data_IF_162504530010
#
_entry.id   IF_162504530010
#
_cell.length_a   1.000
_cell.length_b   1.000
_cell.length_c   1.000
_cell.angle_alpha   90.00
_cell.angle_beta   90.00
_cell.angle_gamma   90.00
#
_symmetry.space_group_name_H-M   'P 1'
#
loop_
_entity.id
_entity.type
_entity.pdbx_description
1 polymer ?
#
# COMPACT_ATOMS: atom_id res chain seq x y z
N UNK A 1 -9.78 -10.24 12.97
CA UNK A 1 -10.65 -10.62 12.15
C UNK A 1 -10.32 -10.11 10.75
N UNK A 2 -11.30 -10.54 9.84
CA UNK A 2 -11.05 -10.10 7.91
C UNK A 2 -11.59 -8.97 8.20
N UNK A 3 -12.39 -8.40 9.00
CA UNK A 3 -13.45 -7.00 8.98
C UNK A 3 -13.06 -6.24 9.85
N UNK A 4 -12.00 -6.09 10.41
CA UNK A 4 -11.38 -5.28 11.10
C UNK A 4 -9.94 -4.64 10.09
N UNK A 5 -9.48 -5.65 9.53
CA UNK A 5 -8.54 -5.65 8.15
C UNK A 5 -9.53 -4.91 6.96
N UNK A 6 -10.52 -5.03 6.56
CA UNK A 6 -11.47 -4.44 5.74
C UNK A 6 -11.67 -2.82 6.22
N UNK A 7 -11.69 -2.39 7.52
CA UNK A 7 -12.03 -1.18 7.95
C UNK A 7 -10.93 -0.38 7.38
N UNK A 8 -9.63 -0.50 7.17
CA UNK A 8 -8.68 0.18 6.65
C UNK A 8 -9.27 0.91 5.29
N UNK A 9 -9.51 -0.65 4.27
CA UNK A 9 -10.03 -0.05 2.81
C UNK A 9 -11.42 0.83 2.93
N UNK A 10 -11.90 0.73 3.46
CA UNK A 10 -13.44 1.40 3.41
C UNK A 10 -12.54 2.72 3.92
N UNK A 11 -12.23 3.28 4.50
CA UNK A 11 -11.80 4.30 4.91
C UNK A 11 -10.35 4.88 4.25
N UNK A 12 -10.00 4.51 3.49
CA UNK A 12 -8.88 5.39 2.76
C UNK A 12 -9.22 5.86 1.67
N UNK A 13 -10.43 6.08 1.00
CA UNK A 13 -10.98 6.89 0.02
C UNK A 13 -11.13 8.30 0.57
N UNK A 14 -12.14 8.12 2.26
CA UNK A 14 -12.38 9.33 2.80
C UNK A 14 -10.54 9.78 3.06
N UNK A 15 -9.77 9.03 3.79
CA UNK A 15 -8.71 10.42 3.98
C UNK A 15 -8.41 10.33 2.70
N UNK A 16 -7.95 9.61 1.95
CA UNK A 16 -8.13 10.43 0.56
C UNK A 16 -8.31 12.62 -0.08
N UNK A 17 -9.59 11.89 0.25
CA UNK A 17 -10.72 13.41 -0.02
C UNK A 17 -10.01 14.55 1.24
N UNK A 18 -10.11 13.79 2.36
CA UNK A 18 -9.54 14.89 3.65
C UNK A 18 -8.09 15.21 2.84
N UNK A 19 -7.43 14.75 2.99
CA UNK A 19 -5.64 15.04 2.64
C UNK A 19 -5.49 15.40 1.73
N UNK A 20 -6.00 15.23 0.41
CA UNK A 20 -6.11 16.27 -0.58
C UNK A 20 -6.52 17.64 -0.73
N UNK A 21 -7.61 17.84 0.33
CA UNK A 21 -8.11 19.18 0.49
C UNK A 21 -7.04 19.98 1.41
N UNK A 22 -6.38 19.19 2.38
CA UNK A 22 -5.16 19.55 3.51
C UNK A 22 -4.26 20.05 2.38
N UNK A 23 -3.61 19.00 1.68
CA UNK A 23 -2.71 19.34 0.68
C UNK A 23 -2.52 20.50 -0.02
N UNK A 24 -4.12 21.01 -0.44
CA UNK A 24 -4.20 22.03 -1.11
C UNK A 24 -3.62 23.64 -0.45
N UNK A 25 -4.03 23.52 0.56
CA UNK A 25 -4.21 24.78 1.94
C UNK A 25 -2.63 24.58 2.48
N UNK A 26 -2.01 23.62 2.86
CA UNK A 26 -0.87 23.49 3.68
C UNK A 26 0.35 23.36 3.46
N UNK A 27 -0.12 22.56 1.75
CA UNK A 27 1.09 21.97 1.34
C UNK A 27 1.23 20.67 1.66
N UNK A 28 1.99 19.52 0.44
CA UNK A 28 2.06 18.58 0.14
C UNK A 28 3.27 17.72 1.50
N UNK A 29 3.66 18.32 1.62
CA UNK A 29 5.18 17.73 2.73
C UNK A 29 4.27 17.87 3.79
N UNK A 30 3.46 18.95 4.47
CA UNK A 30 3.34 18.76 5.78
C UNK A 30 2.03 18.12 5.71
N UNK A 31 1.22 17.75 5.02
CA UNK A 31 0.15 16.50 4.46
C UNK A 31 0.88 14.92 4.65
N UNK A 32 1.84 15.00 4.36
CA UNK A 32 2.28 13.63 4.28
C UNK A 32 2.72 13.24 5.63
N UNK A 33 3.95 14.35 6.54
CA UNK A 33 4.12 14.36 7.43
C UNK A 33 2.85 14.02 8.30
N UNK A 34 1.98 14.75 8.65
CA UNK A 34 0.72 14.56 9.60
C UNK A 34 0.06 13.20 8.62
N UNK A 35 0.15 12.60 8.18
CA UNK A 35 -0.34 11.35 7.27
C UNK A 35 0.55 10.50 8.50
N UNK A 36 1.35 10.22 7.98
CA UNK A 36 2.71 9.53 8.60
C UNK A 36 2.43 9.47 9.99
N UNK A 37 2.17 10.75 10.73
CA UNK A 37 2.21 10.55 12.19
C UNK A 37 0.76 9.82 12.53
N UNK A 38 -0.16 9.99 11.94
CA UNK A 38 -1.38 9.08 11.84
C UNK A 38 -1.00 7.58 11.92
N UNK A 39 -0.42 7.29 10.86
CA UNK A 39 -0.18 6.11 10.43
C UNK A 39 0.66 5.58 11.56
N UNK A 40 1.55 6.12 12.33
CA UNK A 40 2.41 5.60 13.35
C UNK A 40 2.48 5.37 14.21
N UNK A 41 1.32 6.30 15.43
CA UNK A 41 0.79 6.18 16.54
C UNK A 41 -0.30 5.11 16.31
N UNK A 42 -1.17 5.01 15.36
CA UNK A 42 -2.07 4.03 15.08
C UNK A 42 -2.09 2.62 15.41
N UNK A 43 -0.55 2.67 14.82
CA UNK A 43 0.58 1.14 14.23
C UNK A 43 0.96 0.76 15.59
N UNK A 44 1.72 1.83 15.96
CA UNK A 44 1.94 1.51 17.64
C UNK A 44 1.06 1.62 18.90
N UNK A 45 -0.04 2.06 18.53
CA UNK A 45 -0.65 1.61 19.51
C UNK A 45 -1.66 0.33 19.69
N UNK A 46 -1.67 -0.34 18.07
CA UNK A 46 -2.16 -1.56 18.07
C UNK A 46 -1.45 -2.87 19.12
N UNK A 47 0.21 -2.22 18.87
CA UNK A 47 1.04 -3.00 19.76
C UNK A 47 0.81 -2.91 21.21
N UNK A 48 0.23 -1.91 21.37
CA UNK A 48 0.15 -1.58 23.20
C UNK A 48 -1.34 -2.03 23.13
N UNK A 49 -2.02 -2.28 22.48
CA UNK A 49 -3.58 -3.11 23.27
C UNK A 49 -3.62 -3.96 24.16
N UNK A 50 -4.87 -3.68 25.32
CA UNK A 50 -4.93 -4.93 26.31
C UNK A 50 -5.57 -5.78 25.28
N UNK A 51 -5.66 -6.86 25.69
CA UNK A 51 -6.25 -8.26 25.19
C UNK A 51 -7.69 -8.44 25.28
N UNK A 52 -8.44 -9.01 24.97
CA UNK A 52 -10.13 -9.23 24.83
C UNK A 52 -10.20 -9.57 26.22
N UNK A 53 -9.09 -10.52 26.95
CA UNK A 53 -9.17 -11.60 28.59
C UNK A 53 -9.30 -9.97 29.39
N UNK A 54 -8.74 -9.19 29.36
CA UNK A 54 -8.11 -7.72 30.04
C UNK A 54 -9.53 -6.73 29.92
N UNK A 55 -10.06 -6.52 29.37
CA UNK A 55 -10.84 -5.43 28.43
C UNK A 55 -12.23 -5.78 27.92
N UNK A 56 -12.71 -6.91 27.74
CA UNK A 56 -13.62 -7.52 26.99
C UNK A 56 -13.59 -7.25 25.49
N UNK A 57 -15.02 -6.42 24.87
CA UNK A 57 -15.79 -5.54 24.10
C UNK A 57 -14.65 -4.51 23.83
N UNK A 58 -14.33 -3.68 24.81
CA UNK A 58 -13.52 -3.01 24.50
C UNK A 58 -12.13 -3.05 23.56
N UNK A 59 -11.43 -3.88 23.60
CA UNK A 59 -10.57 -4.40 22.57
C UNK A 59 -10.98 -4.59 21.05
N UNK A 60 -11.63 -5.20 20.71
CA UNK A 60 -12.53 -4.68 19.15
C UNK A 60 -12.42 -3.74 18.49
N UNK A 61 -13.15 -3.29 19.50
CA UNK A 61 -13.52 -1.60 19.12
C UNK A 61 -12.41 -0.33 19.48
N UNK A 62 -11.97 -0.49 20.19
CA UNK A 62 -10.05 -0.13 19.42
C UNK A 62 -9.85 -0.05 18.68
N UNK A 63 -9.38 -1.29 18.45
CA UNK A 63 -8.77 -2.11 17.41
C UNK A 63 -9.78 -1.55 15.87
N UNK A 64 -10.41 -1.23 15.74
CA UNK A 64 -11.11 -0.98 14.67
C UNK A 64 -10.87 0.64 14.54
N UNK A 65 -11.35 1.40 15.15
CA UNK A 65 -11.02 2.47 16.07
C UNK A 65 -9.49 2.67 14.85
N UNK A 66 -8.43 2.21 15.76
CA UNK A 66 -7.17 2.33 15.20
C UNK A 66 -6.92 2.22 13.87
N UNK A 67 -7.64 0.87 13.60
CA UNK A 67 -7.40 0.37 11.78
C UNK A 67 -8.22 1.71 11.07
N UNK A 68 -9.14 1.81 11.21
CA UNK A 68 -9.74 3.56 10.89
C UNK A 68 -9.10 4.49 10.86
N UNK A 69 -8.50 4.95 11.70
CA UNK A 69 -7.38 5.84 11.71
C UNK A 69 -5.93 5.43 10.40
N UNK A 70 -5.80 4.39 10.43
CA UNK A 70 -4.69 3.81 9.99
C UNK A 70 -5.17 4.17 8.61
N UNK A 71 -6.48 3.80 8.00
CA UNK A 71 -7.15 3.82 6.25
C UNK A 71 -7.00 5.35 5.78
N UNK A 72 -7.34 6.08 7.10
CA UNK A 72 -7.53 7.38 6.29
C UNK A 72 -5.95 7.96 6.17
N UNK A 73 -5.15 7.77 7.09
CA UNK A 73 -3.59 7.92 7.02
C UNK A 73 -3.08 6.98 5.57
N UNK A 74 -3.64 6.20 5.07
CA UNK A 74 -2.65 5.27 4.00
C UNK A 74 -3.66 6.28 2.71
N UNK A 75 -4.90 6.56 2.66
CA UNK A 75 -5.30 7.92 1.90
C UNK A 75 -4.76 9.01 1.68
N UNK A 76 -4.31 9.28 2.96
CA UNK A 76 -3.20 10.82 2.86
C UNK A 76 -1.65 10.56 2.42
N UNK A 77 -1.49 8.79 2.07
CA UNK A 77 0.15 9.20 1.77
C UNK A 77 0.92 8.60 0.20
N UNK A 78 -0.57 7.48 -0.43
CA UNK A 78 -0.12 7.40 -1.59
C UNK A 78 -0.29 8.57 -2.31
N UNK A 79 -1.53 9.17 -2.43
CA UNK A 79 -1.65 10.09 -3.82
C UNK A 79 -0.50 11.24 -3.18
N UNK A 80 -0.38 11.79 -2.03
CA UNK A 80 0.95 12.66 -2.01
C UNK A 80 2.28 12.46 -2.38
N UNK A 81 2.95 10.77 -2.13
CA UNK A 81 3.80 10.56 -2.39
C UNK A 81 4.34 10.10 -4.33
N UNK A 82 2.81 9.86 -4.68
CA UNK A 82 2.97 9.67 -5.88
C UNK A 82 3.44 10.67 -6.77
N UNK A 83 2.34 12.53 -6.48
CA UNK A 83 2.86 13.16 -7.17
C UNK A 83 4.02 13.89 -6.71
N UNK A 84 4.46 13.52 -5.90
CA UNK A 84 6.06 14.25 -5.46
C UNK A 84 6.93 13.72 -6.12
N UNK A 85 6.85 12.26 -6.52
CA UNK A 85 7.81 11.35 -7.01
C UNK A 85 7.64 11.96 -8.51
N UNK A 86 6.36 11.86 -9.19
CA UNK A 86 5.75 12.22 -10.45
C UNK A 86 5.94 13.52 -11.20
N UNK A 87 6.25 14.10 -10.31
CA UNK A 87 6.33 15.80 -10.77
C UNK A 87 7.95 15.79 -10.47
N UNK A 88 8.63 15.37 -9.74
CA UNK A 88 10.16 15.65 -9.66
C UNK A 88 10.95 14.77 -10.91
N UNK A 89 10.39 13.75 -11.47
CA UNK A 89 11.03 12.59 -12.30
C UNK A 89 10.59 13.35 -13.66
N UNK A 90 11.79 13.06 -14.29
CA UNK A 90 12.08 13.33 -15.96
C UNK A 90 10.75 12.98 -16.77
N UNK A 91 10.19 13.71 -17.76
CA UNK A 91 9.06 13.31 -18.32
C UNK A 91 9.11 11.80 -18.71
N UNK A 92 10.27 11.08 -19.34
CA UNK A 92 9.87 10.55 -20.47
C UNK A 92 11.05 8.73 -19.41
N UNK A 93 10.62 9.11 -17.95
CA UNK A 93 11.02 8.16 -17.20
C UNK A 93 10.09 8.06 -15.86
N UNK A 94 8.95 9.15 -15.70
CA UNK A 94 7.87 8.84 -14.60
C UNK A 94 7.65 7.65 -14.18
N UNK A 95 7.12 6.55 -15.22
CA UNK A 95 7.22 5.37 -14.73
C UNK A 95 8.46 4.49 -14.01
N UNK A 96 9.43 4.41 -14.23
CA UNK A 96 10.54 4.59 -13.34
C UNK A 96 10.86 5.03 -12.01
N UNK A 97 11.06 6.63 -12.09
CA UNK A 97 11.04 6.67 -11.08
C UNK A 97 9.30 6.79 -9.80
N UNK A 98 8.11 6.23 -10.33
CA UNK A 98 7.61 6.06 -9.97
C UNK A 98 7.47 4.62 -9.26
N UNK A 99 8.29 4.03 -9.41
CA UNK A 99 8.22 2.50 -9.05
C UNK A 99 9.24 2.65 -7.96
N UNK A 100 10.17 3.66 -7.43
CA UNK A 100 10.58 3.39 -5.91
C UNK A 100 9.59 4.05 -5.25
N UNK A 101 8.49 4.27 -5.17
CA UNK A 101 7.26 4.78 -4.33
C UNK A 101 7.06 3.55 -4.17
N UNK A 102 6.29 2.81 -5.41
CA UNK A 102 5.92 1.62 -5.24
C UNK A 102 6.52 0.82 -4.73
N UNK A 103 7.91 0.52 -4.71
CA UNK A 103 8.44 -0.78 -4.31
C UNK A 103 8.72 -0.51 -2.45
N UNK A 104 8.34 0.23 -2.12
CA UNK A 104 8.11 0.28 -0.99
C UNK A 104 6.42 -0.61 -0.01
N UNK A 105 6.08 -1.03 -1.14
CA UNK A 105 4.94 -2.26 -0.79
C UNK A 105 5.39 -3.59 -0.76
N UNK A 106 6.14 -4.09 -1.81
CA UNK A 106 6.49 -5.52 -1.79
C UNK A 106 8.28 -4.92 -0.31
N UNK A 107 8.48 -4.39 -0.45
CA UNK A 107 9.77 -4.17 0.54
C UNK A 107 8.87 -4.27 2.19
N UNK A 108 8.12 -3.30 2.34
CA UNK A 108 7.37 -3.18 3.54
C UNK A 108 6.66 -4.85 3.95
N UNK A 109 6.25 -6.16 2.81
CA UNK A 109 5.54 -6.95 3.14
C UNK A 109 7.13 -7.69 3.53
N UNK A 110 7.84 -7.69 3.03
CA UNK A 110 9.00 -8.75 3.19
C UNK A 110 9.45 -8.35 4.77
N UNK A 111 9.76 -7.23 5.64
CA UNK A 111 10.30 -6.62 6.43
C UNK A 111 8.97 -7.21 7.90
N UNK A 112 7.68 -6.91 7.58
CA UNK A 112 6.86 -7.24 7.92
C UNK A 112 6.83 -9.15 8.57
N UNK A 113 7.13 -9.65 7.28
CA UNK A 113 7.24 -11.05 7.45
C UNK A 113 8.39 -11.62 8.56
N UNK A 114 9.38 -11.03 7.87
CA UNK A 114 11.00 -11.06 8.35
C UNK A 114 10.56 -10.61 10.37
N UNK A 115 9.74 -9.68 10.58
CA UNK A 115 9.31 -9.59 11.89
C UNK A 115 8.93 -10.65 12.57
N UNK A 116 7.50 -10.75 11.88
CA UNK A 116 6.78 -12.13 12.77
C UNK A 116 7.39 -13.24 12.63
N UNK A 117 8.19 -13.62 11.43
CA UNK A 117 9.53 -14.99 11.23
C UNK A 117 10.18 -15.14 12.96
N UNK A 118 11.28 -13.61 12.86
CA UNK A 118 12.01 -13.43 13.38
C UNK A 118 11.40 -13.79 15.01
N UNK A 119 10.59 -12.92 15.26
CA UNK A 119 9.49 -12.89 16.60
C UNK A 119 9.13 -14.37 17.02
N UNK A 120 8.48 -15.04 15.90
CA UNK A 120 8.04 -16.16 16.28
C UNK A 120 9.08 -17.83 16.57
N UNK A 121 10.00 -17.28 16.11
CA UNK A 121 11.33 -18.13 16.18
C UNK A 121 12.17 -17.58 17.70
N UNK A 122 11.98 -16.91 18.22
CA UNK A 122 12.73 -16.10 19.15
C UNK A 122 11.94 -16.60 20.47
N UNK A 123 10.69 -16.88 20.72
CA UNK A 123 9.50 -17.19 21.52
C UNK A 123 8.89 -18.39 21.48
N UNK A 124 8.33 -19.43 22.62
CA UNK A 124 7.55 -19.82 22.43
C UNK A 124 5.87 -19.88 22.00
N UNK A 125 5.24 -20.95 21.07
CA UNK A 125 4.16 -20.61 20.77
C UNK A 125 3.04 -19.90 21.38
N UNK A 126 2.62 -20.05 22.92
CA UNK A 126 2.31 -19.59 23.88
C UNK A 126 3.00 -18.51 24.15
N UNK A 127 4.12 -18.24 24.43
CA UNK A 127 4.61 -16.66 24.50
C UNK A 127 4.25 -15.63 23.52
N UNK A 128 3.99 -16.41 22.23
CA UNK A 128 3.75 -15.49 20.90
C UNK A 128 2.58 -14.98 21.10
N UNK A 129 1.60 -16.08 21.28
CA UNK A 129 -0.03 -15.62 20.98
C UNK A 129 0.04 -15.12 22.49
N UNK A 130 0.45 -14.88 24.11
CA UNK A 130 0.20 -14.09 24.96
C UNK A 130 0.92 -12.39 24.25
N UNK A 131 1.89 -12.50 24.39
CA UNK A 131 2.84 -11.51 24.15
C UNK A 131 3.51 -11.05 22.52
N UNK A 132 4.23 -11.93 22.29
CA UNK A 132 5.16 -11.74 21.35
C UNK A 132 4.53 -11.14 19.92
N UNK A 133 3.45 -11.49 19.21
CA UNK A 133 2.56 -10.42 18.34
C UNK A 133 3.06 -9.53 18.40
N UNK A 134 2.91 -8.43 19.50
CA UNK A 134 2.96 -7.31 19.50
C UNK A 134 4.67 -6.69 19.26
N UNK A 135 5.51 -7.42 19.00
CA UNK A 135 6.97 -6.88 18.95
C UNK A 135 7.54 -6.17 17.81
N UNK A 136 6.71 -6.78 16.28
CA UNK A 136 6.48 -6.24 14.85
C UNK A 136 5.69 -4.88 15.51
N UNK A 137 4.81 -4.60 15.94
CA UNK A 137 4.11 -3.18 15.79
C UNK A 137 4.90 -2.39 16.76
N UNK A 138 5.34 -2.58 18.04
CA UNK A 138 6.36 -1.45 18.38
C UNK A 138 7.59 -0.92 17.95
N UNK A 139 7.98 -2.28 16.87
CA UNK A 139 9.07 -1.79 16.18
C UNK A 139 9.13 -1.38 15.20
N UNK A 140 7.47 -1.05 14.31
CA UNK A 140 7.16 -0.26 13.52
C UNK A 140 7.41 1.53 13.64
N UNK A 141 7.47 1.56 15.12
CA UNK A 141 7.60 3.13 15.65
C UNK A 141 9.06 3.47 15.24
N UNK A 142 10.22 2.70 15.46
CA UNK A 142 11.59 2.87 14.72
C UNK A 142 11.35 3.89 13.26
N UNK A 143 10.65 2.40 12.41
CA UNK A 143 10.33 3.18 11.02
C UNK A 143 9.81 4.32 11.10
N UNK A 144 8.71 4.59 11.75
CA UNK A 144 8.06 5.90 11.52
C UNK A 144 8.72 7.02 11.98
N UNK A 145 10.17 7.19 12.98
CA UNK A 145 11.20 7.50 13.53
C UNK A 145 11.97 8.27 12.45
N UNK A 146 12.55 6.85 11.44
CA UNK A 146 13.12 7.26 10.07
C UNK A 146 12.86 7.65 8.98
N UNK A 147 11.14 7.41 8.71
CA UNK A 147 10.37 7.94 8.02
C UNK A 147 10.10 9.96 8.11
N UNK A 148 10.07 9.79 9.74
CA UNK A 148 9.52 11.11 9.83
C UNK A 148 10.65 12.39 9.61
N UNK A 149 11.74 11.81 9.92
CA UNK A 149 13.29 12.07 9.75
C UNK A 149 13.37 12.28 8.14
N UNK A 150 13.51 11.53 7.36
CA UNK A 150 13.52 11.85 5.68
C UNK A 150 12.47 12.62 5.48
N UNK A 151 11.11 12.75 5.71
CA UNK A 151 10.08 13.61 5.84
C UNK A 151 10.11 15.16 5.73
N UNK A 152 10.39 15.05 7.07
CA UNK A 152 10.88 16.75 7.83
C UNK A 152 12.43 17.42 6.62
N UNK A 153 13.16 16.63 6.34
CA UNK A 153 14.74 17.07 5.61
C UNK A 153 14.59 17.23 4.27
N UNK A 154 13.06 16.78 3.75
CA UNK A 154 12.71 16.76 1.99
C UNK A 154 12.15 18.49 1.68
N UNK A 155 12.46 18.53 1.05
CA UNK A 155 11.50 20.21 0.31
C UNK A 155 10.35 19.69 -0.51
N UNK A 156 9.11 20.99 -0.41
CA UNK A 156 7.79 21.22 -1.43
C UNK A 156 8.36 21.07 -2.46
N UNK A 157 7.41 20.30 -3.43
CA UNK A 157 7.68 20.32 -5.13
C UNK A 157 7.83 21.66 -5.36
N UNK A 158 8.75 22.02 -6.40
CA UNK A 158 8.63 23.28 -7.07
C UNK A 158 7.03 23.82 -7.33
N UNK A 159 6.36 22.60 -7.82
CA UNK A 159 5.25 22.97 -8.21
C UNK A 159 3.97 23.97 -7.19
N UNK A 160 4.20 23.12 -6.01
CA UNK A 160 3.85 23.96 -4.63
C UNK A 160 3.96 25.15 -3.84
N UNK A 161 5.71 25.35 -4.32
CA UNK A 161 6.33 26.61 -4.58
C UNK A 161 6.28 27.82 -5.39
N UNK A 162 6.09 27.87 -6.35
CA UNK A 162 5.34 28.20 -7.19
C UNK A 162 3.96 28.66 -7.00
N UNK A 163 2.82 28.13 -6.72
CA UNK A 163 1.70 28.18 -6.28
C UNK A 163 1.92 28.67 -4.97
N UNK A 164 2.69 28.47 -3.79
CA UNK A 164 2.02 29.61 -2.64
C UNK A 164 3.09 31.36 -3.17
N UNK A 165 4.30 30.91 -4.07
CA UNK A 165 4.41 32.56 -4.05
C UNK A 165 3.56 33.05 -5.12
N UNK A 166 2.67 32.50 -5.92
CA UNK A 166 1.30 33.35 -6.40
C UNK A 166 -0.01 33.59 -5.67
N UNK A 167 0.06 33.09 -4.91
CA UNK A 167 -0.97 33.45 -3.78
C UNK A 167 -0.36 34.59 -2.75
N UNK A 168 1.02 34.89 -2.75
CA UNK A 168 1.45 35.87 -1.78
C UNK A 168 1.71 37.29 -2.34
N UNK A 169 1.62 37.48 -3.87
CA UNK A 169 1.22 38.61 -4.51
C UNK A 169 0.26 38.75 -4.69
N UNK A 170 -0.96 38.29 -4.08
CA UNK A 170 -2.07 38.72 -3.71
C UNK A 170 -3.11 38.40 -4.99
N UNK A 171 -2.58 37.44 -6.20
CA UNK A 171 -3.54 36.76 -6.61
C UNK A 171 -4.73 35.91 -6.09
N UNK A 172 -5.66 36.06 -5.57
CA UNK A 172 -6.76 35.48 -4.08
C UNK A 172 -7.20 34.66 -6.21
N UNK A 173 -6.42 33.48 -6.48
CA UNK A 173 -7.12 32.50 -7.18
C UNK A 173 -8.72 31.92 -6.27
N UNK A 174 -9.83 32.29 -6.13
CA UNK A 174 -10.75 31.73 -5.61
C UNK A 174 -10.65 30.59 -5.64
N UNK A 175 -10.42 29.48 -4.83
CA UNK A 175 -10.62 28.55 -4.25
C UNK A 175 -12.14 28.42 -4.98
N UNK A 176 -12.68 28.26 -6.41
CA UNK A 176 -13.52 27.92 -6.86
C UNK A 176 -13.92 26.31 -6.52
N UNK A 177 -15.10 26.46 -5.87
CA UNK A 177 -15.70 24.64 -5.66
C UNK A 177 -14.69 23.57 -5.29
N UNK A 178 -14.69 22.33 -4.51
CA UNK A 178 -13.51 21.52 -4.82
C UNK A 178 -13.84 20.86 -5.59
N UNK A 179 -12.38 20.88 -6.16
CA UNK A 179 -12.41 20.32 -7.75
C UNK A 179 -12.49 19.04 -7.94
N UNK A 180 -12.55 17.90 -6.92
CA UNK A 180 -13.24 16.76 -6.74
C UNK A 180 -14.91 16.45 -7.44
N UNK A 181 -15.53 17.70 -6.89
CA UNK A 181 -17.00 17.59 -7.56
C UNK A 181 -17.12 17.68 -9.10
N UNK A 182 -16.12 18.94 -9.42
CA UNK A 182 -16.06 19.42 -10.55
C UNK A 182 -15.37 18.19 -11.59
N UNK A 183 -14.23 17.33 -11.09
CA UNK A 183 -13.78 16.48 -11.75
C UNK A 183 -14.83 15.15 -12.26
N UNK A 184 -15.75 14.86 -10.56
CA UNK A 184 -16.50 13.75 -10.89
C UNK A 184 -17.53 13.95 -12.29
N UNK A 185 -18.28 15.47 -11.74
CA UNK A 185 -19.19 16.11 -12.60
C UNK A 185 -18.97 15.56 -14.16
N UNK A 186 -17.72 15.81 -14.43
CA UNK A 186 -16.92 16.17 -16.10
C UNK A 186 -16.87 14.66 -16.79
N UNK A 187 -15.92 14.17 -15.30
CA UNK A 187 -15.70 12.73 -16.26
C UNK A 187 -16.04 11.62 -15.72
N UNK A 188 -17.40 11.26 -14.97
CA UNK A 188 -17.77 10.46 -14.42
C UNK A 188 -17.31 8.69 -14.89
N UNK A 189 -17.31 8.41 -16.13
CA UNK A 189 -16.88 7.01 -16.79
C UNK A 189 -15.29 7.05 -16.83
N UNK A 190 -14.56 8.23 -16.76
CA UNK A 190 -12.95 8.07 -16.55
C UNK A 190 -12.75 7.60 -15.39
N UNK A 191 -13.33 8.04 -14.02
CA UNK A 191 -13.17 8.08 -12.82
C UNK A 191 -13.33 6.35 -12.30
N UNK A 192 -14.77 6.09 -12.45
CA UNK A 192 -15.36 4.59 -12.75
C UNK A 192 -14.13 3.79 -13.37
N UNK A 193 -13.95 4.18 -14.17
CA UNK A 193 -12.43 3.25 -14.62
C UNK A 193 -11.70 3.15 -14.49
N UNK A 194 -10.64 4.67 -14.05
CA UNK A 194 -9.81 4.18 -13.01
C UNK A 194 -9.76 3.69 -11.83
N UNK A 195 -10.69 3.94 -11.15
CA UNK A 195 -11.42 3.34 -10.09
C UNK A 195 -11.24 1.35 -10.52
N UNK A 196 -12.42 0.67 -10.68
CA UNK A 196 -12.30 -0.37 -11.48
C UNK A 196 -10.63 -0.67 -12.03
N UNK A 197 -9.69 -0.08 -12.84
CA UNK A 197 -8.21 -0.38 -12.74
C UNK A 197 -7.43 -0.53 -11.72
N UNK A 198 -7.52 0.39 -10.19
CA UNK A 198 -7.20 0.52 -9.32
C UNK A 198 -7.77 -1.00 -8.57
N UNK A 199 -8.85 -0.72 -8.22
CA UNK A 199 -9.40 -2.13 -7.80
C UNK A 199 -8.81 -3.45 -8.19
N UNK A 200 -8.89 -3.68 -9.17
CA UNK A 200 -8.37 -5.10 -9.74
C UNK A 200 -6.87 -5.35 -8.93
N UNK A 201 -5.99 -4.30 -9.14
CA UNK A 201 -4.41 -4.49 -8.79
C UNK A 201 -4.73 -4.88 -6.98
N UNK A 202 -5.57 -3.91 -6.69
CA UNK A 202 -5.43 -4.23 -5.03
C UNK A 202 -6.04 -5.12 -4.59
N UNK A 203 -7.17 -5.62 -5.10
CA UNK A 203 -8.08 -7.03 -4.94
C UNK A 203 -6.85 -8.18 -5.21
N UNK A 204 -6.14 -8.34 -6.21
CA UNK A 204 -4.99 -9.37 -6.89
C UNK A 204 -3.90 -9.46 -5.77
N UNK A 205 -3.46 -8.27 -5.34
CA UNK A 205 -2.13 -8.07 -4.53
C UNK A 205 -2.33 -8.52 -3.14
N UNK A 206 -3.67 -8.04 -2.75
CA UNK A 206 -4.10 -9.02 -1.35
C UNK A 206 -4.70 -10.49 -1.33
N UNK A 207 -4.94 -10.83 -2.16
CA UNK A 207 -5.64 -12.07 -2.68
C UNK A 207 -4.26 -13.15 -2.34
N UNK A 208 -3.25 -12.50 -3.33
CA UNK A 208 -1.70 -13.26 -3.25
C UNK A 208 -1.49 -13.30 -2.10
N UNK A 209 -1.24 -12.15 -0.78
CA UNK A 209 -0.47 -11.74 -0.03
C UNK A 209 -1.20 -12.14 1.29
N UNK A 210 -1.94 -12.40 1.41
CA UNK A 210 -3.06 -12.59 2.87
C UNK A 210 -3.69 -13.48 2.64
N UNK A 211 -4.65 -13.17 1.35
CA UNK A 211 -5.71 -14.71 1.48
C UNK A 211 -5.63 -15.99 0.89
N UNK A 212 -4.25 -16.05 0.55
CA UNK A 212 -3.64 -17.09 -0.12
C UNK A 212 -3.27 -17.92 1.42
N UNK A 213 -2.45 -16.88 2.49
CA UNK A 213 -1.72 -17.32 3.45
C UNK A 213 -2.42 -18.00 4.80
N UNK A 214 -3.68 -17.58 4.68
CA UNK A 214 -5.06 -17.63 5.88
C UNK A 214 -5.57 -19.36 4.59
N UNK A 215 -5.51 -19.07 3.69
CA UNK A 215 -6.31 -20.14 2.62
C UNK A 215 -5.08 -21.80 2.87
N UNK A 216 -4.05 -21.24 2.59
CA UNK A 216 -3.11 -22.93 2.38
C UNK A 216 -2.57 -22.89 4.18
N UNK A 217 -3.21 -22.56 4.54
CA UNK A 217 -3.23 -22.98 5.92
C UNK A 217 -3.66 -23.43 6.49
N UNK A 218 -5.20 -23.51 6.09
CA UNK A 218 -6.50 -24.31 6.25
C UNK A 218 -6.97 -25.10 5.21
N UNK A 219 -6.16 -25.29 4.29
CA UNK A 219 -7.08 -26.40 3.09
C UNK A 219 -5.51 -27.32 2.87
N UNK A 220 -4.30 -26.99 3.21
CA UNK A 220 -3.37 -28.10 3.25
C UNK A 220 -2.49 -27.91 4.53
N UNK A 221 -1.71 -29.37 4.59
CA UNK A 221 -0.66 -29.21 5.46
C UNK A 221 0.79 -28.44 6.09
N UNK A 222 0.34 -27.66 4.96
CA UNK A 222 1.49 -26.41 4.99
C UNK A 222 1.46 -25.25 6.09
N UNK A 223 2.87 -25.42 6.60
CA UNK A 223 2.74 -24.36 8.19
C UNK A 223 2.71 -23.13 8.09
N UNK A 224 2.23 -21.82 8.66
CA UNK A 224 1.94 -20.83 8.62
C UNK A 224 3.53 -19.97 8.42
N UNK A 225 4.51 -20.66 8.89
CA UNK A 225 6.01 -20.04 8.09
C UNK A 225 6.56 -20.29 7.10
N UNK A 226 6.25 -21.47 6.72
CA UNK A 226 6.12 -21.57 4.86
C UNK A 226 5.14 -20.78 4.07
N UNK A 227 4.48 -20.86 4.55
CA UNK A 227 3.27 -19.69 3.70
C UNK A 227 3.79 -18.42 4.05
N UNK A 228 4.23 -17.97 4.85
CA UNK A 228 5.23 -16.22 5.24
C UNK A 228 6.49 -16.66 4.22
N UNK A 229 6.99 -17.65 3.82
CA UNK A 229 8.05 -17.63 3.35
C UNK A 229 8.13 -17.57 1.95
N UNK A 230 6.91 -18.68 1.35
CA UNK A 230 6.77 -18.58 0.05
C UNK A 230 5.99 -16.95 -0.43
N UNK A 231 5.73 -16.42 1.01
CA UNK A 231 5.11 -14.53 0.38
C UNK A 231 6.01 -13.81 0.03
N UNK A 232 7.60 -14.11 1.04
CA UNK A 232 8.72 -13.41 1.55
C UNK A 232 9.62 -13.67 -0.07
N UNK A 233 9.74 -14.51 -0.55
CA UNK A 233 10.45 -14.83 -1.79
C UNK A 233 9.85 -14.39 -3.02
N UNK A 234 8.51 -14.64 -3.40
CA UNK A 234 7.75 -14.28 -3.90
C UNK A 234 7.39 -12.51 -4.39
N UNK A 235 7.82 -11.55 -2.78
CA UNK A 235 7.70 -10.57 -2.78
C UNK A 235 9.27 -9.62 -3.01
N UNK A 236 10.05 -10.69 -3.11
CA UNK A 236 11.39 -10.43 -3.35
C UNK A 236 11.80 -10.54 -5.16
N UNK A 237 11.01 -11.49 -5.27
CA UNK A 237 10.97 -11.53 -6.85
C UNK A 237 9.99 -10.10 -7.80
N UNK A 238 8.98 -9.74 -7.05
CA UNK A 238 7.66 -9.06 -7.53
C UNK A 238 9.24 -7.88 -8.04
N UNK A 239 9.43 -7.33 -6.79
CA UNK A 239 10.82 -5.69 -6.98
C UNK A 239 11.32 -5.52 -8.03
N UNK A 240 12.20 -6.50 -8.84
CA UNK A 240 13.21 -6.35 -10.40
C UNK A 240 11.89 -6.08 -11.02
N UNK A 241 11.25 -7.04 -11.01
CA UNK A 241 10.39 -7.21 -12.20
C UNK A 241 9.31 -5.58 -12.23
N UNK A 242 8.86 -5.18 -11.19
CA UNK A 242 8.55 -3.53 -10.69
C UNK A 242 9.21 -2.77 -11.87
N UNK A 243 10.73 -2.73 -11.53
CA UNK A 243 11.22 -1.67 -12.08
C UNK A 243 11.54 -1.92 -13.27
N UNK A 244 11.42 -2.79 -13.92
CA UNK A 244 11.46 -3.90 -15.15
C UNK A 244 10.54 -3.14 -16.11
N UNK A 245 9.14 -3.99 -15.80
CA UNK A 245 8.01 -3.06 -16.49
C UNK A 245 7.75 -1.78 -16.27
N UNK A 246 8.05 -0.96 -15.04
CA UNK A 246 7.56 0.11 -15.50
C UNK A 246 8.78 0.99 -16.19
N UNK A 247 10.23 0.62 -16.37
CA UNK A 247 10.58 0.68 -17.50
C UNK A 247 10.40 1.26 -18.61
N UNK A 248 10.14 -0.05 -18.97
CA UNK A 248 9.62 -1.16 -20.22
C UNK A 248 8.41 0.16 -20.74
N UNK A 249 7.45 0.62 -19.86
CA UNK A 249 5.91 0.98 -20.05
C UNK A 249 7.09 2.81 -20.54
N UNK A 250 7.88 3.27 -19.93
CA UNK A 250 8.20 4.18 -20.41
C UNK A 250 8.44 4.79 -21.99
N UNK A 251 8.78 3.31 -22.67
CA UNK A 251 9.31 3.29 -23.92
C UNK A 251 8.33 3.01 -24.84
N UNK A 252 7.63 1.81 -24.38
CA UNK A 252 6.55 0.75 -24.99
C UNK A 252 4.93 1.71 -24.95
N UNK A 253 4.86 2.54 -24.01
CA UNK A 253 3.77 2.97 -23.42
C UNK A 253 2.52 2.46 -22.12
N UNK A 254 2.50 2.73 -21.34
CA UNK A 254 1.81 2.38 -20.09
C UNK A 254 0.43 1.46 -20.53
N UNK A 255 -0.14 1.88 -21.44
CA UNK A 255 -1.33 0.97 -21.43
C UNK A 255 -1.08 -0.41 -21.60
N UNK A 256 -0.34 -0.48 -22.94
CA UNK A 256 -0.32 -1.80 -23.57
C UNK A 256 0.32 -3.01 -21.86
N UNK A 257 1.16 -2.10 -21.58
CA UNK A 257 1.97 -3.08 -20.41
C UNK A 257 1.15 -3.62 -19.23
N UNK A 258 -0.02 -2.35 -18.60
CA UNK A 258 -1.13 -2.79 -17.75
C UNK A 258 -2.31 -3.49 -18.19
N UNK A 259 -2.39 -3.82 -19.71
CA UNK A 259 -3.48 -4.50 -20.18
C UNK A 259 -3.07 -5.94 -20.60
N UNK A 260 -1.51 -6.38 -20.79
CA UNK A 260 -0.76 -7.73 -20.62
C UNK A 260 -1.15 -7.85 -19.32
N UNK A 261 -0.60 -6.75 -18.57
CA UNK A 261 -0.14 -7.96 -17.08
C UNK A 261 -1.90 -7.96 -16.26
N UNK A 262 -2.95 -7.24 -16.44
CA UNK A 262 -4.51 -7.14 -16.09
C UNK A 262 -4.46 -9.29 -17.03
N UNK A 263 -4.39 -9.17 -18.50
CA UNK A 263 -5.00 -10.31 -19.13
C UNK A 263 -4.17 -11.16 -18.48
N UNK A 264 -2.64 -11.71 -18.17
CA UNK A 264 -2.06 -12.38 -17.78
C UNK A 264 -2.48 -12.77 -16.12
N UNK A 265 -2.80 -12.37 -15.44
CA UNK A 265 -3.36 -11.72 -14.24
C UNK A 265 -4.97 -12.63 -14.01
N UNK A 266 -5.79 -12.31 -15.03
CA UNK A 266 -6.64 -13.01 -15.40
C UNK A 266 -6.90 -14.98 -15.73
N UNK A 267 -5.72 -14.93 -16.49
CA UNK A 267 -5.74 -16.39 -16.99
C UNK A 267 -4.94 -17.13 -15.77
N UNK A 268 -3.89 -16.17 -15.13
CA UNK A 268 -3.39 -16.65 -14.18
C UNK A 268 -4.28 -17.48 -12.47
N UNK A 269 -4.94 -16.44 -12.44
CA UNK A 269 -6.04 -17.08 -11.71
C UNK A 269 -6.39 -17.95 -11.65
N UNK A 270 -6.67 -18.93 -12.62
CA UNK A 270 -7.06 -20.15 -12.62
C UNK A 270 -6.30 -21.42 -12.40
N UNK A 271 -5.24 -20.76 -11.92
CA UNK A 271 -3.72 -21.48 -11.96
C UNK A 271 -3.35 -21.79 -10.36
N UNK A 272 -4.27 -20.33 -9.34
CA UNK A 272 -3.35 -20.42 -8.19
C UNK A 272 -3.92 -21.31 -7.29
N UNK A 273 -5.12 -21.67 -6.87
CA UNK A 273 -6.11 -22.52 -6.29
C UNK A 273 -5.49 -23.76 -6.46
N UNK A 274 -5.29 -24.47 -7.61
CA UNK A 274 -5.07 -25.40 -7.83
C UNK A 274 -3.80 -25.75 -7.49
N UNK A 275 -2.33 -25.28 -7.71
CA UNK A 275 -1.35 -24.70 -7.26
C UNK A 275 -0.97 -24.69 -5.95
N UNK A 276 -1.80 -24.06 -5.16
CA UNK A 276 -1.70 -23.63 -3.43
C UNK A 276 -2.31 -25.37 -3.12
N UNK A 277 -3.31 -26.16 -4.15
CA UNK A 277 -4.08 -27.08 -3.09
C UNK A 277 -3.15 -28.32 -2.71
N UNK A 278 -1.74 -28.01 -3.97
CA UNK A 278 -1.12 -29.47 -3.95
C UNK A 278 -0.16 -29.77 -2.06
N UNK A 279 -0.64 -28.44 -1.94
CA UNK A 279 0.62 -28.36 -0.51
C UNK A 279 2.35 -28.76 -0.39
N UNK A 280 2.68 -28.50 -1.69
CA UNK A 280 3.77 -28.63 -2.37
C UNK A 280 4.73 -26.57 -2.23
N UNK A 281 5.73 -26.70 -1.25
CA UNK A 281 6.24 -25.42 -0.79
C UNK A 281 6.48 -24.49 -2.72
N UNK A 282 7.08 -25.78 -2.99
CA UNK A 282 7.84 -24.63 -4.30
C UNK A 282 6.60 -23.98 -5.81
N UNK A 283 5.68 -25.22 -5.54
CA UNK A 283 4.17 -24.64 -6.31
C UNK A 283 3.35 -23.49 -5.97
N UNK A 284 3.38 -23.72 -4.54
CA UNK A 284 3.08 -22.37 -3.97
C UNK A 284 3.57 -20.67 -4.62
N UNK A 285 5.32 -21.04 -4.10
CA UNK A 285 6.04 -20.27 -4.24
C UNK A 285 5.91 -19.89 -5.94
N UNK A 286 5.87 -20.85 -6.70
CA UNK A 286 5.36 -20.97 -8.07
C UNK A 286 4.06 -20.12 -8.22
N UNK A 287 2.93 -19.72 -7.69
CA UNK A 287 1.34 -19.08 -7.75
C UNK A 287 1.75 -18.08 -7.07
N UNK A 288 2.40 -17.77 -6.19
CA UNK A 288 2.48 -16.45 -5.53
C UNK A 288 3.19 -15.78 -6.38
N UNK A 289 4.53 -16.34 -7.02
CA UNK A 289 5.58 -15.33 -7.64
C UNK A 289 5.06 -15.23 -9.12
N UNK A 290 4.61 -15.61 -9.74
CA UNK A 290 4.20 -15.51 -11.19
C UNK A 290 2.85 -14.39 -11.08
N UNK A 291 2.27 -14.48 -10.18
CA UNK A 291 0.53 -14.12 -9.45
C UNK A 291 1.36 -12.18 -9.57
N UNK A 292 2.19 -11.98 -8.84
CA UNK A 292 3.43 -11.09 -7.94
C UNK A 292 3.85 -10.32 -9.14
N UNK A 293 4.60 -11.11 -10.65
CA UNK A 293 4.71 -10.77 -11.51
C UNK A 293 3.87 -9.92 -12.29
N UNK A 294 2.67 -10.97 -12.53
CA UNK A 294 1.55 -10.60 -13.37
C UNK A 294 0.86 -9.06 -12.84
N UNK A 295 1.24 -9.14 -11.57
CA UNK A 295 0.39 -7.48 -10.60
C UNK A 295 1.16 -6.77 -10.75
N UNK A 296 3.01 -6.68 -10.77
CA UNK A 296 4.04 -5.84 -11.24
C UNK A 296 4.28 -5.11 -12.33
N UNK A 297 3.36 -5.61 -13.41
CA UNK A 297 2.92 -5.05 -15.29
C UNK A 297 2.17 -4.11 -14.85
N UNK A 298 1.11 -4.16 -13.71
CA UNK A 298 -0.18 -3.04 -13.50
C UNK A 298 0.85 -2.35 -12.71
N UNK A 299 1.11 -2.53 -11.65
CA UNK A 299 1.07 -2.01 -10.23
C UNK A 299 2.59 -1.18 -10.25
N UNK A 300 3.69 -1.04 -11.41
CA UNK A 300 5.10 -0.71 -11.55
C UNK A 300 4.50 0.51 -12.54
N UNK A 301 4.00 1.39 -13.46
CA UNK A 301 3.66 2.05 -14.06
C UNK A 301 2.23 2.77 -13.98
N UNK A 302 1.67 2.08 -12.28
CA UNK A 302 0.88 2.83 -12.09
C UNK A 302 0.38 4.51 -11.17
N UNK A 303 1.40 4.47 -11.00
CA UNK A 303 2.03 5.80 -10.63
C UNK A 303 1.86 6.76 -11.60
N UNK A 304 2.62 6.45 -12.17
CA UNK A 304 2.69 7.73 -14.09
C UNK A 304 1.11 7.87 -14.64
N UNK A 305 0.52 5.89 -15.07
CA UNK A 305 -0.39 6.04 -15.80
C UNK A 305 -1.93 6.73 -14.59
N UNK A 306 -2.17 6.70 -13.87
CA UNK A 306 -2.84 7.83 -12.70
C UNK A 306 -2.52 9.60 -12.68
N UNK A 307 -1.29 9.97 -12.69
CA UNK A 307 -0.72 10.89 -12.79
C UNK A 307 -0.81 11.84 -14.17
N UNK A 308 -0.59 10.92 -15.60
CA UNK A 308 -0.80 11.71 -16.43
C UNK A 308 -1.83 11.52 -17.68
#
# INVERSE_FOLDING_TARGET
SLLTFATVFMTSPIGEIIFAHYADKVGIKKTLVIALVLMGVSSTLIGLLPTYAMIGVAAPILLTTLRFAQGLAIGGQWGGAMLLVTESAPANQRGYYGAYAQAGVPVGVILANLAFIVTSSMVSEESFFAWGWRIPFLASAILIGISMYIQLNLEDTKAFKELEASRKVGNKAEIKRSPIIEAVKKYPSKIVLAAGAFLSIQVTFYILIAFLLAYGVASTEVTRDDMLIAVLISSGIMIPFQFFFSAYSDRHGRRGVFMLGAILTAIWSFAIFPLVDTGNFWLIVLAISFGLVFVSMMYGPQAAFFTE
#
